data_IF_227889326799
#
_entry.id   IF_227889326799
#
_cell.length_a   1.000
_cell.length_b   1.000
_cell.length_c   1.000
_cell.angle_alpha   90.00
_cell.angle_beta   90.00
_cell.angle_gamma   90.00
#
_symmetry.space_group_name_H-M   'P 1'
#
loop_
_entity.id
_entity.type
_entity.pdbx_description
1 polymer ?
#
# COMPACT_ATOMS: atom_id res chain seq x y z
N UNK A 1 -8.88 5.95 -7.53
CA UNK A 1 -7.81 4.74 -6.70
C UNK A 1 -6.74 5.54 -6.28
N UNK A 2 -6.69 5.62 -4.90
CA UNK A 2 -5.60 6.46 -4.25
C UNK A 2 -4.62 5.09 -4.17
N UNK A 3 -3.25 5.76 -4.78
CA UNK A 3 -1.95 4.84 -4.97
C UNK A 3 -1.15 4.69 -3.99
N UNK A 4 -0.67 3.66 -3.53
CA UNK A 4 -0.24 3.61 -2.35
C UNK A 4 1.54 4.51 -2.45
N UNK A 5 1.42 4.58 -1.07
CA UNK A 5 2.63 6.00 -1.05
C UNK A 5 3.61 5.08 -1.43
N UNK A 6 4.05 3.92 -0.74
CA UNK A 6 5.54 3.00 -1.06
C UNK A 6 5.89 2.55 -2.31
N UNK A 7 4.21 2.54 -3.33
CA UNK A 7 4.35 2.31 -4.54
C UNK A 7 5.24 3.20 -5.37
N UNK A 8 4.44 4.68 -5.17
CA UNK A 8 4.92 5.76 -5.86
C UNK A 8 5.95 6.35 -5.24
N UNK A 9 6.45 6.72 -4.63
CA UNK A 9 8.02 6.23 -4.32
C UNK A 9 8.90 5.66 -4.65
N UNK A 10 9.01 4.38 -4.75
CA UNK A 10 9.16 3.28 -5.86
C UNK A 10 9.53 3.92 -6.98
N UNK A 11 8.77 3.79 -7.46
CA UNK A 11 8.72 4.67 -9.05
C UNK A 11 8.85 5.28 -9.50
N UNK A 12 8.92 6.92 -7.98
CA UNK A 12 9.53 8.26 -8.18
C UNK A 12 11.12 7.73 -8.57
N UNK A 13 11.64 7.34 -7.34
CA UNK A 13 12.73 6.70 -7.32
C UNK A 13 13.60 5.53 -8.76
N UNK A 14 12.27 5.34 -9.46
CA UNK A 14 13.31 4.78 -10.51
C UNK A 14 13.53 3.04 -10.05
N UNK A 15 12.95 2.89 -9.15
CA UNK A 15 13.72 1.35 -8.27
C UNK A 15 12.84 0.00 -8.92
N UNK A 16 13.69 -0.62 -9.50
CA UNK A 16 12.37 -1.90 -9.40
C UNK A 16 12.12 -2.34 -7.69
N UNK A 17 10.78 -3.21 -8.20
CA UNK A 17 10.83 -3.80 -7.03
C UNK A 17 11.29 -4.88 -6.14
N UNK A 18 12.34 -5.64 -7.03
CA UNK A 18 12.99 -6.53 -6.24
C UNK A 18 14.30 -5.98 -5.85
N UNK A 19 14.88 -4.53 -6.80
CA UNK A 19 15.92 -3.72 -5.73
C UNK A 19 15.32 -3.09 -4.64
N UNK A 20 14.32 -2.87 -4.72
CA UNK A 20 13.85 -2.58 -3.51
C UNK A 20 13.14 -3.55 -2.43
N UNK A 21 13.07 -4.82 -2.61
CA UNK A 21 12.86 -5.89 -1.65
C UNK A 21 14.27 -5.92 -1.05
N UNK A 22 15.37 -6.51 -2.19
CA UNK A 22 16.71 -6.61 -1.47
C UNK A 22 17.00 -5.22 -0.75
N UNK A 23 16.74 -4.26 -0.55
CA UNK A 23 17.47 -3.18 0.22
C UNK A 23 16.59 -3.08 1.56
N UNK A 24 15.35 -4.00 1.49
CA UNK A 24 14.49 -3.86 2.86
C UNK A 24 14.53 -5.28 3.57
N UNK A 25 15.30 -5.83 2.77
CA UNK A 25 15.83 -7.29 3.85
C UNK A 25 14.30 -8.33 3.21
N UNK A 26 13.39 -7.96 2.30
CA UNK A 26 11.86 -8.88 2.47
C UNK A 26 12.33 -9.55 1.11
N UNK A 27 11.26 -10.55 0.90
CA UNK A 27 11.29 -11.10 -0.52
C UNK A 27 10.55 -10.32 -1.50
N UNK A 28 10.23 -10.41 -2.31
CA UNK A 28 9.34 -9.64 -3.85
C UNK A 28 8.22 -10.00 -3.55
N UNK A 29 7.87 -11.04 -2.97
CA UNK A 29 6.42 -10.89 -2.58
C UNK A 29 5.83 -9.90 -1.55
N UNK A 30 6.80 -10.06 -0.22
CA UNK A 30 6.49 -9.29 0.57
C UNK A 30 6.30 -7.95 0.43
N UNK A 31 6.86 -7.82 -0.32
CA UNK A 31 6.77 -6.02 -1.37
C UNK A 31 5.77 -6.20 -1.52
N UNK A 32 5.16 -6.69 -2.72
CA UNK A 32 4.34 -6.88 -3.79
C UNK A 32 3.01 -6.56 -2.88
N UNK A 33 3.12 -7.46 -1.25
CA UNK A 33 1.95 -7.22 -1.69
C UNK A 33 1.78 -6.49 -0.08
N UNK A 34 2.35 -5.75 -0.10
CA UNK A 34 2.04 -4.56 1.13
C UNK A 34 2.48 -3.36 -0.21
N UNK A 35 2.49 -3.21 -1.11
CA UNK A 35 2.02 -2.45 -2.57
C UNK A 35 0.77 -2.54 -2.70
N UNK A 36 0.46 -3.64 -2.79
CA UNK A 36 -1.26 -3.90 -2.89
C UNK A 36 -2.13 -3.91 -1.88
N UNK A 37 -1.42 -3.35 -0.69
CA UNK A 37 -2.19 -3.39 0.61
C UNK A 37 -2.89 -4.77 1.12
N UNK A 38 -2.26 -5.83 1.08
CA UNK A 38 -3.25 -6.83 1.93
C UNK A 38 -2.15 -6.77 3.49
N UNK A 39 -1.27 -5.99 3.63
CA UNK A 39 -0.64 -5.71 4.92
C UNK A 39 -1.86 -4.48 5.56
N UNK A 40 -2.35 -5.15 6.58
CA UNK A 40 -2.66 -4.03 7.93
C UNK A 40 -2.02 -2.74 8.00
N UNK A 41 -0.65 -3.42 8.19
CA UNK A 41 0.51 -2.41 8.88
C UNK A 41 1.65 -2.74 8.34
N UNK A 42 2.90 -1.84 8.40
CA UNK A 42 3.93 -1.95 8.16
C UNK A 42 5.00 -2.65 9.27
N UNK A 43 5.54 -3.22 9.25
CA UNK A 43 6.41 -3.90 10.53
C UNK A 43 7.74 -2.65 10.74
N UNK A 44 7.72 -2.94 12.03
CA UNK A 44 8.79 -1.45 12.36
C UNK A 44 10.21 -1.62 11.83
N UNK A 45 10.57 -2.71 11.76
CA UNK A 45 11.83 -2.57 10.45
C UNK A 45 11.97 -2.27 9.02
N UNK A 46 10.84 -2.88 8.91
CA UNK A 46 10.52 -2.06 7.08
C UNK A 46 10.72 -0.54 6.99
N UNK A 47 9.84 -0.22 8.42
CA UNK A 47 9.31 1.38 8.20
C UNK A 47 10.96 1.98 8.30
N UNK A 48 11.68 1.43 9.29
CA UNK A 48 13.06 2.14 9.58
C UNK A 48 14.16 1.87 8.42
N UNK A 49 14.05 0.99 8.20
CA UNK A 49 15.09 0.60 6.58
C UNK A 49 14.21 1.84 5.32
N UNK A 50 12.98 1.95 5.21
CA UNK A 50 12.35 3.13 3.99
C UNK A 50 13.46 4.09 4.53
N UNK A 51 13.01 4.32 5.72
CA UNK A 51 13.17 5.46 6.43
C UNK A 51 15.03 5.63 6.09
N UNK A 52 15.74 4.69 6.51
CA UNK A 52 17.26 4.40 6.11
C UNK A 52 17.68 5.25 4.87
N UNK A 53 16.70 4.54 3.67
CA UNK A 53 16.93 4.55 2.29
C UNK A 53 16.34 5.93 1.50
N UNK A 54 16.08 7.30 2.60
CA UNK A 54 15.36 7.93 1.71
C UNK A 54 13.92 8.31 1.38
N UNK A 55 13.17 7.62 2.44
CA UNK A 55 11.90 7.95 2.54
C UNK A 55 11.34 9.17 3.05
N UNK A 56 10.44 10.30 2.43
CA UNK A 56 10.43 11.41 2.97
C UNK A 56 9.57 11.54 4.32
N UNK A 57 8.55 11.02 4.27
CA UNK A 57 7.44 10.82 5.38
C UNK A 57 8.00 9.69 6.49
N UNK A 58 6.38 9.58 7.14
CA UNK A 58 6.77 8.41 8.37
C UNK A 58 5.76 6.85 7.41
N UNK A 59 6.88 5.94 6.80
CA UNK A 59 6.16 5.06 6.25
C UNK A 59 5.03 3.93 6.34
N UNK A 60 4.99 3.76 7.98
CA UNK A 60 3.95 3.54 8.59
C UNK A 60 2.41 4.09 8.39
N UNK A 61 3.22 5.69 8.83
CA UNK A 61 1.67 6.39 8.80
C UNK A 61 0.83 6.92 7.51
N UNK A 62 1.78 6.97 6.90
CA UNK A 62 1.27 7.32 5.23
C UNK A 62 0.67 6.15 4.74
N UNK A 63 1.23 4.79 4.98
CA UNK A 63 0.84 3.59 4.74
C UNK A 63 -0.78 3.68 5.34
N UNK A 64 -0.64 3.48 6.25
CA UNK A 64 -2.04 2.99 7.22
C UNK A 64 -2.91 4.44 7.00
N UNK A 65 -2.73 5.65 6.40
CA UNK A 65 -3.38 6.48 6.18
C UNK A 65 -4.15 5.89 4.43
N UNK A 66 -3.22 5.96 3.72
CA UNK A 66 -3.77 5.33 2.26
C UNK A 66 -4.63 4.35 2.45
N UNK A 67 -4.23 2.81 3.36
CA UNK A 67 -4.98 1.54 3.69
C UNK A 67 -6.71 1.86 4.25
N UNK A 68 -6.65 3.05 5.05
CA UNK A 68 -8.01 3.63 5.40
C UNK A 68 -8.77 4.21 4.08
N UNK A 69 -8.37 5.50 3.44
CA UNK A 69 -8.68 5.38 2.01
C UNK A 69 -8.83 4.40 1.41
N UNK A 70 -8.14 3.37 1.22
CA UNK A 70 -8.67 2.53 0.05
C UNK A 70 -10.14 1.39 0.56
N UNK A 71 -9.81 1.45 1.88
CA UNK A 71 -10.99 0.46 2.63
C UNK A 71 -12.46 1.16 2.32
N UNK A 72 -11.99 2.79 3.17
CA UNK A 72 -13.42 3.46 2.26
C UNK A 72 -13.94 3.44 1.10
N UNK A 73 -13.16 3.64 0.19
CA UNK A 73 -13.31 3.53 -1.53
C UNK A 73 -13.75 1.94 -1.76
N UNK A 74 -13.31 0.83 -0.94
CA UNK A 74 -14.00 -0.28 -1.06
C UNK A 74 -15.37 -0.52 -0.63
N UNK A 75 -15.44 -0.10 1.00
CA UNK A 75 -16.66 0.12 0.98
C UNK A 75 -17.96 0.69 0.53
N UNK A 76 -17.68 1.82 -0.23
CA UNK A 76 -18.33 2.44 -0.88
C UNK A 76 -18.99 1.51 -1.95
N UNK A 77 -17.90 0.56 -3.37
CA UNK A 77 -17.91 0.22 -4.50
C UNK A 77 -18.99 -0.94 -3.68
N UNK A 78 -18.56 -1.48 -2.67
CA UNK A 78 -19.62 -2.65 -2.19
C UNK A 78 -20.85 -2.06 -2.27
N UNK A 79 -21.58 -1.21 -0.88
CA UNK A 79 -22.35 -0.68 -1.02
C UNK A 79 -23.17 -0.49 -2.29
N UNK A 80 -22.49 0.32 -3.05
CA UNK A 80 -23.21 0.58 -4.61
C UNK A 80 -23.72 -0.84 -5.40
N UNK A 81 -22.33 -1.97 -5.45
CA UNK A 81 -22.92 -3.19 -6.28
C UNK A 81 -24.04 -3.93 -5.50
N UNK A 82 -24.15 -3.79 -4.27
CA UNK A 82 -25.41 -4.33 -3.00
C UNK A 82 -27.14 -3.35 -3.33
N UNK A 83 -26.73 -1.89 -3.86
CA UNK A 83 -27.86 -1.70 -3.98
C UNK A 83 -28.31 -1.71 -5.30
N UNK A 84 -27.63 -2.13 -6.44
CA UNK A 84 -27.78 -2.45 -7.83
C UNK A 84 -28.23 -3.98 -7.88
N UNK A 85 -28.29 -4.63 -7.45
CA UNK A 85 -28.53 -6.07 -7.22
C UNK A 85 -30.22 -5.83 -6.16
N UNK A 86 -30.13 -5.42 -5.20
CA UNK A 86 -31.56 -5.16 -4.66
C UNK A 86 -32.41 -4.51 -5.79
N UNK A 87 -32.52 -3.89 -6.90
CA UNK A 87 -33.07 -3.19 -7.72
C UNK A 87 -33.66 -4.16 -9.00
N UNK A 88 -32.81 -5.09 -9.04
CA UNK A 88 -33.42 -6.22 -10.16
C UNK A 88 -34.35 -7.19 -9.79
N UNK A 89 -35.81 -6.95 -10.39
CA UNK A 89 -36.74 -7.77 -9.73
C UNK A 89 -36.62 -9.28 -10.25
#
# INVERSE_FOLDING_TARGET
MTRNPILKWRQEKGLTREGLAVLLGISYWALARLECGHRETIKPEIAKRLKEIGYPGDPNRDYCAWREELREELKEKVRRVLQAKNEKP
#
